data_IF_608205028952
#
_entry.id   IF_608205028952
#
_cell.length_a   1.000
_cell.length_b   1.000
_cell.length_c   1.000
_cell.angle_alpha   90.00
_cell.angle_beta   90.00
_cell.angle_gamma   90.00
#
_symmetry.space_group_name_H-M   'P 1'
#
loop_
_entity.id
_entity.type
_entity.pdbx_description
1 polymer ?
#
# COMPACT_ATOMS: atom_id res chain seq x y z
N UNK A 1 25.04 -9.43 9.58
CA UNK A 1 26.06 -8.65 9.49
C UNK A 1 25.34 -7.30 10.31
N UNK A 2 25.83 -6.82 11.36
CA UNK A 2 25.32 -5.99 11.83
C UNK A 2 25.73 -4.60 11.01
N UNK A 3 25.04 -3.67 11.04
CA UNK A 3 24.91 -2.73 10.96
C UNK A 3 24.23 -1.22 11.66
N UNK A 4 25.05 -0.21 11.86
CA UNK A 4 24.63 0.75 12.77
C UNK A 4 23.85 2.15 11.70
N UNK A 5 22.37 2.22 11.80
CA UNK A 5 21.95 3.39 11.17
C UNK A 5 21.90 4.56 12.19
N UNK A 6 22.40 5.58 11.58
CA UNK A 6 22.64 6.72 11.76
C UNK A 6 22.14 7.81 11.25
N UNK A 7 21.48 8.77 12.07
CA UNK A 7 21.11 9.86 11.35
C UNK A 7 21.30 10.62 9.96
N UNK A 8 20.94 10.57 9.05
CA UNK A 8 21.45 10.95 7.73
C UNK A 8 21.39 12.58 7.76
N UNK A 9 22.07 13.46 7.41
CA UNK A 9 22.23 14.49 6.75
C UNK A 9 20.75 15.23 6.42
N UNK A 10 19.53 15.82 6.96
CA UNK A 10 18.97 16.06 6.02
C UNK A 10 18.54 17.65 6.14
N UNK A 11 19.16 18.03 5.12
CA UNK A 11 19.23 19.52 4.55
C UNK A 11 20.53 20.37 5.62
N UNK A 12 20.94 21.38 4.59
CA UNK A 12 21.86 22.16 5.16
C UNK A 12 21.34 22.80 6.33
N UNK A 13 19.86 23.60 6.87
CA UNK A 13 20.54 24.13 8.33
C UNK A 13 19.40 23.51 9.13
N UNK A 14 19.29 22.20 8.95
CA UNK A 14 19.11 21.09 10.11
C UNK A 14 19.88 20.21 10.44
N UNK A 15 20.37 20.86 11.67
CA UNK A 15 21.24 20.08 13.19
C UNK A 15 21.17 18.99 14.00
N UNK A 16 19.81 18.73 14.32
CA UNK A 16 19.03 17.57 14.84
C UNK A 16 18.09 17.42 14.47
N UNK A 17 17.45 15.93 14.88
CA UNK A 17 16.09 15.48 15.03
C UNK A 17 15.61 14.83 16.03
N UNK A 18 14.27 15.19 16.39
CA UNK A 18 13.48 14.53 17.61
C UNK A 18 12.85 12.85 16.93
N UNK A 19 12.55 12.33 17.78
CA UNK A 19 12.07 10.35 17.27
C UNK A 19 10.56 10.61 17.83
N UNK A 20 9.78 10.74 16.56
CA UNK A 20 8.67 10.99 17.36
C UNK A 20 7.72 9.50 17.67
N UNK A 21 8.47 8.44 16.88
CA UNK A 21 7.73 7.10 17.25
C UNK A 21 9.01 6.13 16.65
N UNK A 22 8.72 4.95 17.51
CA UNK A 22 9.29 3.47 16.21
C UNK A 22 8.51 3.34 15.79
N UNK A 23 8.75 2.69 14.46
CA UNK A 23 7.32 2.03 13.82
C UNK A 23 7.95 0.17 13.48
N UNK A 24 8.50 0.21 14.13
CA UNK A 24 9.63 -1.05 14.50
C UNK A 24 9.98 -1.47 16.08
N UNK A 25 10.10 -2.47 16.36
CA UNK A 25 10.38 -3.13 17.33
C UNK A 25 11.62 -3.98 17.91
N UNK A 26 12.42 -3.90 18.58
CA UNK A 26 13.54 -4.86 18.57
C UNK A 26 13.27 -6.05 18.86
N UNK A 27 14.25 -7.30 17.69
CA UNK A 27 13.83 -8.09 17.14
C UNK A 27 13.21 -8.63 16.06
N UNK A 28 12.03 -7.22 15.54
CA UNK A 28 11.68 -7.57 14.41
C UNK A 28 12.40 -7.48 12.85
N UNK A 29 11.19 -8.55 12.02
CA UNK A 29 12.08 -8.19 10.68
C UNK A 29 11.84 -7.02 10.17
N UNK A 30 12.75 -6.54 9.20
CA UNK A 30 12.81 -5.04 8.82
C UNK A 30 13.48 -5.23 7.49
N UNK A 31 12.23 -5.05 6.01
CA UNK A 31 13.18 -5.30 4.38
C UNK A 31 13.14 -4.10 4.21
N UNK A 32 13.94 -4.11 2.99
CA UNK A 32 15.03 -3.56 2.75
C UNK A 32 14.00 -1.78 2.14
N UNK A 33 14.08 -0.72 2.12
CA UNK A 33 13.13 0.59 2.11
C UNK A 33 11.87 0.50 2.94
N UNK A 34 11.78 -0.53 3.95
CA UNK A 34 10.33 0.05 5.33
C UNK A 34 10.85 0.89 6.10
N UNK A 35 9.90 1.79 6.48
CA UNK A 35 10.48 2.50 7.15
C UNK A 35 10.42 1.90 9.01
N UNK A 36 11.14 2.77 9.33
CA UNK A 36 11.36 2.00 10.81
C UNK A 36 11.40 3.25 11.95
N UNK A 37 11.46 4.55 11.62
CA UNK A 37 11.43 5.29 12.72
C UNK A 37 10.98 6.66 12.08
N UNK A 38 9.94 7.51 12.99
CA UNK A 38 9.31 8.69 12.31
C UNK A 38 10.04 9.72 12.89
N UNK A 39 10.90 10.57 12.45
CA UNK A 39 11.33 12.24 12.86
C UNK A 39 10.73 13.12 12.84
N UNK A 40 11.22 14.13 13.20
CA UNK A 40 10.34 15.47 13.33
C UNK A 40 11.99 16.40 13.48
N UNK A 41 11.76 17.28 12.47
CA UNK A 41 12.97 18.38 12.60
C UNK A 41 12.09 19.40 12.35
N UNK A 42 13.04 21.07 12.71
CA UNK A 42 12.43 22.11 13.10
C UNK A 42 11.37 22.82 11.98
N UNK A 43 11.06 22.00 10.62
CA UNK A 43 10.39 22.29 9.96
C UNK A 43 9.71 21.06 9.36
N UNK A 44 10.11 19.89 8.86
CA UNK A 44 9.64 18.68 8.43
C UNK A 44 9.46 17.60 9.47
N UNK A 45 8.63 16.65 9.00
CA UNK A 45 8.24 15.68 9.77
C UNK A 45 8.89 14.96 8.55
N UNK A 46 9.70 13.51 8.84
CA UNK A 46 10.25 12.47 7.77
C UNK A 46 10.18 10.98 8.46
N UNK A 47 9.85 9.98 7.55
CA UNK A 47 10.50 8.69 7.91
C UNK A 47 11.94 8.34 7.32
N UNK A 48 12.55 7.74 8.58
CA UNK A 48 13.41 6.98 8.01
C UNK A 48 13.63 5.39 7.60
N UNK A 49 14.11 5.81 6.30
CA UNK A 49 13.92 3.65 5.48
C UNK A 49 14.59 2.81 5.62
N UNK A 50 15.01 1.48 6.28
CA UNK A 50 15.66 0.70 6.53
C UNK A 50 16.74 0.47 4.88
N UNK A 51 18.00 0.29 4.96
CA UNK A 51 18.82 0.71 3.97
C UNK A 51 19.13 -0.95 3.34
N UNK A 52 18.87 -1.63 4.33
CA UNK A 52 18.95 -3.10 3.93
C UNK A 52 17.88 -3.81 4.82
N UNK A 53 17.50 -5.40 4.20
CA UNK A 53 16.62 -6.36 5.06
C UNK A 53 17.26 -7.23 6.37
N UNK A 54 16.71 -7.01 7.15
CA UNK A 54 17.38 -7.54 8.69
C UNK A 54 16.67 -7.24 10.10
N UNK A 55 17.44 -7.91 11.24
CA UNK A 55 16.25 -7.85 11.76
C UNK A 55 16.72 -6.80 13.15
N UNK A 56 16.56 -5.76 13.78
CA UNK A 56 16.53 -4.70 14.62
C UNK A 56 16.94 -5.34 16.12
N UNK A 57 18.47 -5.01 16.10
CA UNK A 57 19.04 -5.89 17.27
C UNK A 57 19.01 -5.07 18.43
N UNK A 58 18.78 -3.38 18.45
CA UNK A 58 18.94 -2.47 19.86
C UNK A 58 18.50 -1.14 19.27
N UNK A 59 17.57 -0.51 19.97
CA UNK A 59 17.28 0.64 20.09
C UNK A 59 18.62 1.51 21.09
N UNK A 60 19.47 2.75 20.64
CA UNK A 60 20.16 3.32 20.72
C UNK A 60 19.33 4.88 21.38
N UNK A 61 18.40 5.28 20.75
CA UNK A 61 17.23 6.01 21.36
C UNK A 61 16.31 6.13 21.50
N UNK A 62 15.37 6.61 22.20
CA UNK A 62 14.07 6.46 22.93
C UNK A 62 12.55 7.46 21.78
N UNK A 63 11.77 7.36 22.00
CA UNK A 63 10.66 7.94 21.73
C UNK A 63 10.87 9.70 21.98
N UNK A 64 10.89 10.67 21.89
CA UNK A 64 10.71 11.61 22.23
C UNK A 64 11.91 11.99 22.17
N UNK A 65 13.14 11.56 21.90
CA UNK A 65 14.55 12.39 22.01
C UNK A 65 15.28 12.65 20.92
N UNK A 66 16.09 13.93 21.37
CA UNK A 66 16.10 14.71 20.38
C UNK A 66 17.96 14.13 20.30
N UNK A 67 17.92 13.77 18.68
CA UNK A 67 19.51 13.45 18.21
C UNK A 67 20.10 14.03 17.38
N UNK A 68 21.42 14.39 17.62
CA UNK A 68 22.16 14.83 16.63
C UNK A 68 22.36 14.68 15.25
N UNK A 69 22.28 15.16 14.23
CA UNK A 69 22.77 14.88 12.94
C UNK A 69 24.18 13.97 12.64
N UNK A 70 24.01 12.55 11.82
CA UNK A 70 24.99 11.59 11.97
C UNK A 70 25.31 10.91 13.54
N UNK A 71 24.47 11.30 14.31
CA UNK A 71 24.55 10.44 15.34
C UNK A 71 23.88 8.50 15.10
N UNK A 72 24.26 7.54 15.74
CA UNK A 72 24.01 6.32 16.01
C UNK A 72 22.15 6.30 16.33
N UNK A 73 21.08 5.09 15.96
CA UNK A 73 20.02 5.85 16.43
C UNK A 73 20.13 4.26 16.83
N UNK A 74 20.09 3.25 15.84
CA UNK A 74 20.35 1.65 16.09
C UNK A 74 21.06 1.06 15.31
N UNK A 75 21.23 -0.08 16.11
CA UNK A 75 22.05 -1.43 15.20
C UNK A 75 20.70 -2.53 14.95
N UNK A 76 21.70 -2.81 13.80
CA UNK A 76 20.28 -3.95 12.54
C UNK A 76 21.39 -4.90 12.62
N UNK A 77 21.04 -6.11 11.94
CA UNK A 77 22.03 -7.07 11.73
C UNK A 77 20.97 -7.52 10.04
N UNK A 78 21.66 -7.08 9.05
CA UNK A 78 21.57 -7.78 7.80
C UNK A 78 21.41 -9.18 7.40
N UNK A 79 20.65 -9.56 7.36
CA UNK A 79 20.11 -10.51 6.73
C UNK A 79 20.21 -10.55 5.46
N UNK A 80 21.48 -10.44 4.15
CA UNK A 80 21.63 -10.99 3.29
C UNK A 80 20.37 -11.95 2.82
N UNK A 81 19.24 -11.37 2.83
CA UNK A 81 18.42 -12.43 1.52
C UNK A 81 19.32 -12.14 -0.04
N UNK A 82 19.59 -13.36 -0.05
CA UNK A 82 20.26 -13.47 -1.96
C UNK A 82 19.62 -13.79 -2.25
N UNK A 83 18.07 -13.23 -2.41
CA UNK A 83 17.05 -13.66 -3.81
C UNK A 83 18.30 -13.26 -4.91
N UNK A 84 18.43 -14.95 -5.27
CA UNK A 84 18.97 -15.23 -6.53
C UNK A 84 17.52 -15.01 -7.34
N UNK A 85 17.50 -13.77 -7.84
CA UNK A 85 16.95 -13.29 -9.15
C UNK A 85 17.88 -13.16 -10.21
N UNK A 86 18.21 -14.00 -11.09
CA UNK A 86 18.85 -14.43 -12.32
C UNK A 86 18.13 -13.67 -13.32
N UNK A 87 19.01 -12.80 -13.36
CA UNK A 87 18.41 -11.86 -14.84
C UNK A 87 18.03 -13.25 -15.69
N UNK A 88 16.78 -13.05 -15.86
CA UNK A 88 16.14 -13.93 -17.47
C UNK A 88 16.76 -13.30 -18.65
N UNK A 89 18.39 -13.96 -18.83
CA UNK A 89 18.75 -12.93 -20.32
C UNK A 89 17.92 -12.90 -21.46
N UNK A 90 17.64 -11.92 -21.70
CA UNK A 90 17.19 -11.44 -22.96
C UNK A 90 18.13 -11.78 -23.90
N UNK A 91 17.98 -13.32 -24.36
CA UNK A 91 18.64 -13.59 -25.50
C UNK A 91 18.42 -13.01 -27.05
N UNK A 92 18.57 -12.14 -27.12
CA UNK A 92 18.31 -11.57 -28.75
C UNK A 92 18.80 -12.22 -29.42
N UNK A 93 18.59 -13.37 -30.55
CA UNK A 93 19.01 -14.00 -31.10
C UNK A 93 19.44 -13.00 -32.57
N UNK A 94 20.58 -13.13 -32.76
CA UNK A 94 20.81 -12.49 -34.27
C UNK A 94 20.57 -13.37 -34.84
N UNK A 95 19.91 -12.92 -36.04
CA UNK A 95 20.00 -12.94 -37.32
C UNK A 95 19.96 -12.13 -38.59
N UNK A 96 21.01 -12.57 -38.85
CA UNK A 96 21.84 -11.76 -39.83
C UNK A 96 21.61 -12.64 -40.76
N UNK A 97 20.64 -12.94 -41.75
CA UNK A 97 20.45 -13.45 -42.43
C UNK A 97 20.30 -12.24 -43.88
N UNK A 98 21.60 -12.06 -44.36
CA UNK A 98 21.76 -11.34 -45.89
C UNK A 98 21.19 -12.32 -46.73
N UNK A 99 19.95 -11.88 -48.13
CA UNK A 99 19.71 -12.42 -48.83
C UNK A 99 18.65 -11.81 -49.81
N UNK A 100 19.27 -10.67 -50.90
CA UNK A 100 18.76 -10.69 -52.14
C UNK A 100 17.69 -10.14 -52.26
N UNK A 101 17.85 -8.50 -52.71
CA UNK A 101 17.13 -7.95 -53.29
C UNK A 101 16.78 -8.54 -54.76
N UNK A 102 15.68 -8.33 -55.38
CA UNK A 102 15.53 -8.39 -56.92
C UNK A 102 13.92 -7.97 -56.92
N UNK A 103 13.38 -6.81 -57.83
CA UNK A 103 12.24 -6.44 -57.98
C UNK A 103 11.00 -7.19 -58.01
N UNK A 104 9.84 -7.13 -58.22
CA UNK A 104 9.43 -6.55 -59.42
C UNK A 104 7.70 -6.18 -59.09
N UNK A 105 7.44 -4.47 -59.09
CA UNK A 105 6.43 -4.14 -59.01
C UNK A 105 4.69 -4.73 -59.10
N UNK A 106 3.94 -3.95 -58.32
CA UNK A 106 2.88 -3.70 -58.87
C UNK A 106 1.34 -2.85 -58.40
N UNK A 107 1.04 -1.83 -58.05
CA UNK A 107 -0.10 -0.93 -57.82
C UNK A 107 -1.41 -1.65 -57.10
N UNK A 108 -2.00 -1.20 -56.34
CA UNK A 108 -3.53 -0.76 -55.85
C UNK A 108 -3.86 -0.89 -54.44
N UNK A 109 -4.85 -0.26 -54.13
CA UNK A 109 -4.86 0.30 -52.87
C UNK A 109 -6.28 -0.44 -52.24
N UNK A 110 -5.91 -1.18 -51.24
CA UNK A 110 -7.12 -2.18 -51.00
C UNK A 110 -7.38 -1.98 -49.57
N UNK A 111 -8.28 -0.95 -48.71
CA UNK A 111 -9.83 -1.45 -49.04
C UNK A 111 -10.09 -2.08 -47.76
N UNK A 112 -10.07 -1.67 -46.38
CA UNK A 112 -10.48 -2.92 -45.38
C UNK A 112 -11.88 -3.08 -45.46
N UNK A 113 -11.90 -4.89 -45.72
CA UNK A 113 -13.03 -5.38 -45.58
C UNK A 113 -13.09 -6.22 -44.27
N UNK A 114 -14.32 -6.01 -43.10
CA UNK A 114 -14.89 -6.67 -41.95
C UNK A 114 -15.17 -7.82 -42.77
N UNK A 115 -14.76 -8.75 -41.70
CA UNK A 115 -15.42 -10.10 -41.48
C UNK A 115 -15.89 -9.89 -40.36
N UNK A 116 -17.23 -9.82 -40.40
CA UNK A 116 -18.08 -10.81 -39.21
C UNK A 116 -18.03 -11.81 -39.84
N UNK A 117 -17.76 -12.98 -39.10
CA UNK A 117 -18.17 -14.42 -38.87
C UNK A 117 -19.02 -14.97 -37.97
N UNK A 118 -20.16 -14.53 -37.70
CA UNK A 118 -21.57 -15.11 -36.94
C UNK A 118 -21.69 -16.70 -37.55
N UNK A 119 -22.30 -17.29 -36.36
CA UNK A 119 -22.95 -18.39 -36.53
C UNK A 119 -22.35 -20.22 -36.30
N UNK A 120 -22.41 -20.57 -34.91
CA UNK A 120 -22.38 -21.96 -34.66
C UNK A 120 -23.44 -21.80 -32.97
N UNK A 121 -24.71 -21.38 -33.53
CA UNK A 121 -25.84 -22.37 -33.43
C UNK A 121 -26.11 -23.71 -32.15
N UNK A 122 -27.52 -23.04 -31.85
CA UNK A 122 -28.01 -23.58 -30.78
C UNK A 122 -28.22 -25.02 -30.99
N UNK A 123 -28.33 -26.16 -29.68
CA UNK A 123 -28.42 -27.26 -29.22
C UNK A 123 -29.02 -26.78 -27.54
N UNK A 124 -30.24 -27.35 -27.24
CA UNK A 124 -30.83 -27.51 -25.65
C UNK A 124 -30.51 -28.81 -25.64
N UNK A 125 -29.76 -29.37 -24.30
CA UNK A 125 -30.84 -30.14 -23.69
C UNK A 125 -31.45 -29.69 -22.10
N UNK A 126 -32.96 -30.51 -21.96
CA UNK A 126 -33.06 -30.19 -20.69
C UNK A 126 -32.74 -31.24 -19.76
N UNK A 127 -32.23 -31.49 -18.68
CA UNK A 127 -32.81 -32.05 -17.48
C UNK A 127 -32.46 -31.56 -15.86
N UNK A 128 -33.60 -31.87 -15.82
CA UNK A 128 -33.76 -31.26 -14.34
C UNK A 128 -33.00 -32.05 -13.46
N UNK A 129 -32.74 -31.25 -12.42
CA UNK A 129 -32.02 -32.05 -11.06
C UNK A 129 -31.44 -30.90 -9.78
N UNK A 130 -31.81 -31.04 -8.78
CA UNK A 130 -31.72 -29.81 -7.69
C UNK A 130 -30.00 -29.47 -7.42
N UNK A 131 -29.93 -28.73 -7.49
CA UNK A 131 -29.43 -27.94 -6.06
C UNK A 131 -28.92 -26.63 -6.16
N UNK A 132 -28.67 -25.31 -5.36
CA UNK A 132 -28.44 -24.06 -5.31
C UNK A 132 -26.91 -23.62 -6.46
N UNK A 133 -26.98 -22.31 -6.41
CA UNK A 133 -25.82 -21.74 -7.08
C UNK A 133 -25.70 -21.58 -8.31
N UNK A 134 -26.63 -21.13 -9.03
CA UNK A 134 -25.90 -20.54 -10.40
C UNK A 134 -26.10 -19.21 -10.96
N UNK A 135 -26.81 -18.14 -10.03
CA UNK A 135 -26.67 -16.97 -10.62
C UNK A 135 -25.49 -16.02 -10.89
N UNK A 136 -24.61 -16.93 -9.81
CA UNK A 136 -23.28 -15.93 -9.26
C UNK A 136 -21.84 -16.03 -10.39
N UNK A 137 -22.23 -16.75 -11.35
CA UNK A 137 -20.88 -17.05 -11.97
C UNK A 137 -20.76 -16.61 -13.22
N UNK A 138 -22.48 -15.74 -14.10
CA UNK A 138 -22.33 -15.41 -15.34
C UNK A 138 -21.95 -13.79 -15.03
N UNK A 139 -22.41 -13.41 -14.07
CA UNK A 139 -22.54 -11.82 -13.74
C UNK A 139 -20.79 -11.55 -13.16
N UNK A 140 -19.65 -12.11 -12.67
CA UNK A 140 -18.94 -12.03 -12.00
C UNK A 140 -18.07 -12.09 -12.91
N UNK A 141 -17.94 -12.26 -14.70
CA UNK A 141 -17.01 -12.04 -15.61
C UNK A 141 -16.77 -11.18 -16.11
N UNK A 142 -17.98 -10.55 -16.56
CA UNK A 142 -18.89 -9.44 -17.27
C UNK A 142 -18.47 -7.91 -16.66
N UNK A 143 -18.68 -8.57 -14.40
CA UNK A 143 -18.38 -7.14 -14.02
C UNK A 143 -16.65 -6.50 -13.68
N UNK A 144 -15.94 -7.95 -13.93
CA UNK A 144 -14.36 -7.91 -13.97
C UNK A 144 -14.01 -7.15 -15.30
N UNK A 145 -14.64 -7.58 -16.02
CA UNK A 145 -14.43 -6.25 -17.64
C UNK A 145 -14.93 -4.61 -17.37
N UNK A 146 -15.04 -4.74 -16.57
CA UNK A 146 -16.17 -3.11 -15.86
C UNK A 146 -15.14 -2.50 -15.46
N UNK A 147 -13.66 -2.97 -14.83
CA UNK A 147 -12.59 -2.53 -14.15
C UNK A 147 -11.12 -2.57 -14.31
N UNK A 148 -10.49 -1.89 -14.59
CA UNK A 148 -9.22 -1.89 -14.68
C UNK A 148 -8.48 -2.37 -13.56
N UNK A 149 -7.43 -3.82 -13.46
CA UNK A 149 -7.10 -4.18 -12.30
C UNK A 149 -6.05 -3.53 -12.05
N UNK A 150 -5.76 -1.91 -12.18
CA UNK A 150 -4.76 -0.81 -11.57
C UNK A 150 -5.46 -0.10 -10.38
N UNK A 151 -7.17 0.01 -11.24
CA UNK A 151 -8.32 0.81 -10.32
C UNK A 151 -8.62 -0.42 -9.08
N UNK A 152 -9.10 -1.66 -9.25
CA UNK A 152 -8.99 -2.48 -7.96
C UNK A 152 -7.61 -2.35 -7.19
N UNK A 153 -6.53 -2.68 -7.30
CA UNK A 153 -5.78 -2.46 -6.30
C UNK A 153 -5.72 -1.35 -5.50
N UNK A 154 -6.17 0.35 -6.35
CA UNK A 154 -6.05 1.57 -5.76
C UNK A 154 -7.18 1.37 -4.84
N UNK A 155 -8.57 0.50 -5.11
CA UNK A 155 -9.74 0.96 -4.44
C UNK A 155 -9.53 -0.17 -3.18
N UNK A 156 -8.78 -1.36 -3.03
CA UNK A 156 -8.37 -1.84 -2.42
C UNK A 156 -7.37 -1.27 -1.02
N UNK A 157 -6.53 -0.24 -1.59
CA UNK A 157 -5.41 0.51 -0.10
C UNK A 157 -5.96 1.36 0.17
N UNK A 158 -7.20 1.92 -0.83
CA UNK A 158 -8.01 2.65 0.23
C UNK A 158 -9.23 2.14 0.51
N UNK A 159 -9.64 1.56 0.95
CA UNK A 159 -10.98 0.66 1.41
C UNK A 159 -12.23 1.04 0.66
N UNK A 160 -12.13 1.08 -0.72
CA UNK A 160 -13.36 1.63 -1.60
C UNK A 160 -14.21 0.74 -2.16
N UNK A 161 -15.21 0.91 -2.00
CA UNK A 161 -16.39 -0.14 -2.60
C UNK A 161 -16.58 0.60 -4.11
N UNK A 162 -16.17 -0.60 -4.96
CA UNK A 162 -15.78 0.09 -6.80
C UNK A 162 -17.18 0.12 -7.28
N UNK A 163 -17.69 -0.45 -6.25
CA UNK A 163 -19.62 -0.71 -7.42
C UNK A 163 -20.01 0.36 -6.97
N UNK A 164 -19.60 1.52 -6.01
CA UNK A 164 -20.60 2.76 -5.58
C UNK A 164 -19.76 3.62 -6.66
N UNK A 165 -18.80 3.42 -7.41
CA UNK A 165 -18.16 4.23 -7.83
C UNK A 165 -18.70 4.67 -9.21
N UNK A 166 -18.80 6.14 -9.62
CA UNK A 166 -19.66 6.11 -10.90
C UNK A 166 -18.05 6.39 -11.63
N UNK A 167 -18.21 5.42 -12.78
CA UNK A 167 -17.61 5.58 -14.33
C UNK A 167 -17.57 6.47 -15.10
N UNK A 168 -15.96 7.23 -15.42
CA UNK A 168 -16.40 8.06 -16.46
C UNK A 168 -15.61 7.74 -17.58
N UNK A 169 -15.31 6.74 -17.83
CA UNK A 169 -14.50 6.06 -19.04
C UNK A 169 -15.27 5.76 -19.79
N UNK A 170 -15.01 5.08 -20.99
CA UNK A 170 -15.45 4.82 -22.26
C UNK A 170 -16.03 3.55 -21.57
N UNK A 171 -17.49 3.13 -22.34
CA UNK A 171 -18.26 2.36 -21.70
C UNK A 171 -18.53 1.87 -20.10
N UNK A 172 -18.60 3.16 -20.08
CA UNK A 172 -19.05 3.73 -17.99
C UNK A 172 -17.78 2.85 -16.99
N UNK A 173 -16.80 2.73 -17.37
CA UNK A 173 -15.97 1.67 -17.15
C UNK A 173 -15.17 2.34 -15.90
N UNK A 174 -14.83 2.28 -14.63
CA UNK A 174 -14.07 2.96 -13.40
C UNK A 174 -12.55 3.27 -13.83
N UNK A 175 -12.52 4.46 -13.58
CA UNK A 175 -11.03 4.65 -13.89
C UNK A 175 -10.05 4.94 -12.59
N UNK A 176 -9.22 5.08 -12.89
CA UNK A 176 -7.87 5.66 -11.63
C UNK A 176 -8.58 6.91 -11.23
N UNK A 177 -8.69 7.91 -12.07
CA UNK A 177 -9.59 9.18 -11.81
C UNK A 177 -10.58 9.81 -10.67
N UNK A 178 -11.51 8.48 -11.58
CA UNK A 178 -12.50 8.59 -10.91
C UNK A 178 -12.80 7.84 -9.09
N UNK A 179 -12.07 6.83 -9.02
CA UNK A 179 -11.89 6.74 -7.75
C UNK A 179 -11.19 7.45 -6.34
N UNK A 180 -10.31 8.19 -7.17
CA UNK A 180 -10.02 9.52 -6.58
C UNK A 180 -10.39 10.44 -6.26
N UNK A 181 -11.01 11.14 -6.86
CA UNK A 181 -11.94 11.95 -6.86
C UNK A 181 -13.14 11.68 -5.96
N UNK A 182 -13.89 10.54 -5.99
CA UNK A 182 -14.52 9.94 -5.02
C UNK A 182 -13.89 9.98 -3.46
N UNK A 183 -12.84 9.21 -3.40
CA UNK A 183 -11.63 9.49 -2.22
C UNK A 183 -11.99 11.26 -1.62
N UNK A 184 -11.92 12.11 -2.60
CA UNK A 184 -11.48 12.83 -2.08
C UNK A 184 -12.71 13.92 -1.85
N UNK A 185 -14.05 13.62 -2.33
CA UNK A 185 -15.58 13.92 -2.12
C UNK A 185 -15.81 13.14 -0.81
N UNK A 186 -15.48 11.67 -0.45
CA UNK A 186 -15.48 11.27 1.06
C UNK A 186 -15.08 12.36 1.94
N UNK A 187 -14.25 12.32 1.67
CA UNK A 187 -12.43 13.04 2.79
C UNK A 187 -13.53 14.32 2.82
N UNK A 188 -14.52 15.53 2.15
CA UNK A 188 -14.77 16.58 2.27
C UNK A 188 -16.36 16.21 2.95
N UNK A 189 -17.09 15.18 2.66
CA UNK A 189 -18.07 14.83 3.00
C UNK A 189 -18.34 14.39 4.53
N UNK A 190 -17.31 13.88 4.90
CA UNK A 190 -16.58 13.64 6.34
C UNK A 190 -16.14 14.61 7.16
N UNK A 191 -15.56 15.82 6.93
CA UNK A 191 -15.75 17.30 7.63
C UNK A 191 -16.81 17.92 7.53
N UNK A 192 -17.97 17.27 7.25
CA UNK A 192 -19.47 18.51 7.51
C UNK A 192 -20.41 17.65 8.72
N UNK A 193 -20.09 17.07 9.46
CA UNK A 193 -20.68 16.53 10.85
C UNK A 193 -20.69 15.14 11.64
N UNK A 194 -19.58 15.73 12.41
CA UNK A 194 -19.53 15.17 13.70
C UNK A 194 -18.46 15.81 14.76
N UNK A 195 -18.83 16.85 15.20
CA UNK A 195 -18.79 17.87 15.92
C UNK A 195 -19.84 17.44 17.02
N UNK A 196 -20.78 16.52 17.53
CA UNK A 196 -21.63 16.39 18.73
C UNK A 196 -20.42 15.69 19.80
N UNK A 197 -19.85 15.57 20.28
CA UNK A 197 -19.39 14.85 21.54
C UNK A 197 -20.91 13.58 22.01
N UNK A 198 -20.54 12.91 21.80
CA UNK A 198 -21.72 11.66 22.63
C UNK A 198 -20.72 11.86 24.30
N UNK A 199 -21.98 12.82 24.77
CA UNK A 199 -21.63 12.41 26.40
C UNK A 199 -22.27 10.74 26.55
N UNK A 200 -20.85 10.06 26.51
CA UNK A 200 -21.40 8.84 26.99
C UNK A 200 -21.16 8.73 28.45
N UNK A 201 -21.75 8.83 29.71
CA UNK A 201 -22.00 8.90 30.49
C UNK A 201 -21.81 7.18 31.39
N UNK A 202 -20.51 6.79 30.50
CA UNK A 202 -20.45 5.31 31.30
C UNK A 202 -19.07 5.65 32.19
N UNK A 203 -19.73 6.07 33.07
CA UNK A 203 -18.50 6.13 34.31
C UNK A 203 -18.27 4.84 34.81
N UNK A 204 -16.78 4.98 34.44
CA UNK A 204 -15.77 3.98 33.92
C UNK A 204 -14.69 4.06 35.48
N UNK A 205 -15.38 3.45 36.72
CA UNK A 205 -14.76 3.06 37.67
C UNK A 205 -13.59 2.15 38.19
N UNK A 206 -12.52 3.31 37.17
CA UNK A 206 -11.03 2.43 37.43
C UNK A 206 -10.73 2.26 38.67
N UNK A 207 -10.55 0.94 39.05
CA UNK A 207 -9.62 0.15 40.49
C UNK A 207 -8.65 0.90 40.99
N UNK A 208 -8.31 1.92 41.70
CA UNK A 208 -7.23 2.27 42.19
C UNK A 208 -6.24 0.83 42.59
N UNK A 209 -5.10 0.90 42.19
CA UNK A 209 -3.62 -0.17 42.11
C UNK A 209 -3.51 0.14 44.06
N UNK A 210 -3.09 -0.50 44.11
CA UNK A 210 -3.06 -1.12 45.95
C UNK A 210 -1.89 0.09 46.34
N UNK A 211 -0.81 0.31 45.56
CA UNK A 211 0.41 1.16 45.55
C UNK A 211 -0.59 2.82 46.00
N UNK A 212 -1.28 2.92 45.07
CA UNK A 212 -2.04 4.43 45.26
C UNK A 212 -3.24 4.53 46.58
N UNK A 213 -3.87 3.26 47.65
CA UNK A 213 -4.16 3.15 48.51
C UNK A 213 -3.87 3.88 49.40
N UNK A 214 -2.26 2.58 49.61
CA UNK A 214 -0.95 3.27 50.78
C UNK A 214 -0.88 4.49 51.00
N UNK A 215 -0.17 5.33 49.81
CA UNK A 215 -0.39 6.88 49.74
C UNK A 215 -1.03 7.61 49.96
N UNK A 216 -2.96 7.59 49.62
CA UNK A 216 -4.28 7.95 50.38
C UNK A 216 -4.40 7.68 51.69
N UNK A 217 -3.75 6.27 52.47
CA UNK A 217 -4.16 6.26 53.94
C UNK A 217 -2.89 7.04 54.27
N UNK A 218 -2.16 7.25 54.07
CA UNK A 218 -0.81 7.85 54.83
C UNK A 218 -1.26 9.39 54.60
N UNK A 219 -1.47 10.17 53.41
CA UNK A 219 -2.05 11.33 53.08
C UNK A 219 -2.69 11.80 54.13
N UNK A 220 -4.07 10.76 54.55
CA UNK A 220 -5.31 11.23 55.60
C UNK A 220 -4.66 11.06 57.16
N UNK A 221 -3.65 10.06 57.29
CA UNK A 221 -3.18 9.95 58.66
C UNK A 221 -2.31 11.23 58.93
N UNK A 222 -1.95 12.13 58.07
CA UNK A 222 -1.18 12.95 58.34
C UNK A 222 -1.41 14.58 58.05
N UNK A 223 -2.44 14.44 58.10
CA UNK A 223 -3.44 15.81 58.01
C UNK A 223 -3.97 16.07 59.47
#
# INVERSE_FOLDING_TARGET
>A
MKIEITLPQIGESVTEAVVIKWLKNVGQDIEKYEPIIEIITDKVSMEIPSPHTGKLIEKTVSEGETVPMGNMIAVFDVIDVVENNQPTDITIPDQSIIGSISDVAAVGPTGGEFKDNSLIQEDLPKQTREDKDIDKVISSDLEKSRYSPVVLKLAEQHGIDITHVSGSGQNNRVTKKDVINHIDKVNVDEVGVKNTIPVTSDDHFITPNPFRKIIADRMVESS
#
